data_IF_621228964166
#
_entry.id   IF_621228964166
#
_cell.length_a   1.000
_cell.length_b   1.000
_cell.length_c   1.000
_cell.angle_alpha   90.00
_cell.angle_beta   90.00
_cell.angle_gamma   90.00
#
_symmetry.space_group_name_H-M   'P 1'
#
loop_
_entity.id
_entity.type
_entity.pdbx_description
1 polymer ?
#
# COMPACT_ATOMS: atom_id res chain seq x y z
N UNK A 1 36.84 -38.88 29.77
CA UNK A 1 36.71 -37.89 29.58
C UNK A 1 35.23 -37.31 29.91
N UNK A 2 34.40 -36.56 31.06
CA UNK A 2 33.32 -37.09 30.77
C UNK A 2 32.19 -36.31 29.86
N UNK A 3 31.01 -36.81 29.29
CA UNK A 3 30.41 -37.00 28.28
C UNK A 3 29.44 -35.66 28.20
N UNK A 4 29.73 -34.29 27.12
CA UNK A 4 29.57 -33.10 26.97
C UNK A 4 27.88 -33.64 26.39
N UNK A 5 27.01 -33.18 26.99
CA UNK A 5 25.55 -33.53 26.72
C UNK A 5 25.27 -32.73 24.99
N UNK A 6 24.58 -33.88 24.26
CA UNK A 6 24.56 -33.36 23.24
C UNK A 6 23.44 -31.71 23.42
N UNK A 7 23.82 -31.18 22.36
CA UNK A 7 23.05 -29.67 22.00
C UNK A 7 22.61 -29.83 20.93
N UNK A 8 21.16 -29.13 20.66
CA UNK A 8 20.37 -28.62 19.64
C UNK A 8 20.27 -27.22 18.97
N UNK A 9 20.67 -27.49 17.85
CA UNK A 9 21.01 -25.70 17.22
C UNK A 9 20.07 -25.74 16.19
N UNK A 10 19.28 -24.59 15.48
CA UNK A 10 18.38 -24.79 14.14
C UNK A 10 19.72 -24.42 12.79
N UNK A 11 19.69 -25.93 12.14
CA UNK A 11 20.32 -25.87 10.95
C UNK A 11 19.61 -25.13 9.65
N UNK A 12 18.29 -25.10 9.29
CA UNK A 12 17.72 -25.18 8.22
C UNK A 12 16.47 -24.27 8.94
N UNK A 13 15.96 -22.64 9.07
CA UNK A 13 14.72 -22.50 9.44
C UNK A 13 14.06 -22.43 8.39
N UNK A 14 14.56 -22.55 6.93
CA UNK A 14 13.57 -21.87 5.61
C UNK A 14 13.11 -23.11 5.57
N UNK A 15 13.16 -24.65 5.96
CA UNK A 15 12.56 -25.85 5.43
C UNK A 15 11.71 -26.21 6.38
N UNK A 16 11.37 -25.34 7.35
CA UNK A 16 10.12 -25.48 8.38
C UNK A 16 9.02 -25.36 7.76
N UNK A 17 7.99 -26.21 7.60
CA UNK A 17 6.70 -25.66 7.04
C UNK A 17 6.26 -25.31 8.13
N UNK A 18 5.89 -24.74 9.57
CA UNK A 18 5.75 -24.23 10.67
C UNK A 18 4.33 -25.53 11.27
N UNK A 19 4.52 -26.46 11.11
CA UNK A 19 3.75 -27.62 12.02
C UNK A 19 3.17 -27.40 12.80
N UNK A 20 4.28 -26.56 14.15
CA UNK A 20 3.83 -26.23 15.28
C UNK A 20 4.52 -27.27 16.20
N UNK A 21 4.48 -28.36 15.82
CA UNK A 21 4.65 -29.70 17.02
C UNK A 21 5.84 -29.29 18.06
N UNK A 22 6.59 -28.38 17.13
CA UNK A 22 8.07 -27.82 18.07
C UNK A 22 7.58 -26.88 19.65
N UNK A 23 6.28 -26.50 19.59
CA UNK A 23 5.84 -25.56 20.66
C UNK A 23 4.21 -26.06 21.16
N UNK A 24 3.94 -27.52 20.93
CA UNK A 24 2.88 -28.22 21.34
C UNK A 24 3.23 -28.42 22.44
N UNK A 25 3.80 -28.88 23.21
CA UNK A 25 4.45 -29.17 24.72
C UNK A 25 4.37 -28.28 25.28
N UNK A 26 3.89 -27.73 26.52
CA UNK A 26 3.89 -27.18 27.37
C UNK A 26 5.78 -27.11 28.05
N UNK A 27 6.39 -27.81 28.15
CA UNK A 27 7.88 -28.50 28.29
C UNK A 27 8.82 -27.02 27.05
N UNK A 28 8.22 -27.11 26.08
CA UNK A 28 8.81 -25.94 25.13
C UNK A 28 8.51 -24.96 24.89
N UNK A 29 8.01 -24.40 25.61
CA UNK A 29 7.25 -22.33 25.47
C UNK A 29 8.39 -21.92 26.30
N UNK A 30 9.18 -21.86 27.33
CA UNK A 30 10.09 -22.22 27.57
C UNK A 30 11.66 -21.89 27.16
N UNK A 31 11.87 -22.86 25.80
CA UNK A 31 12.87 -23.18 25.37
C UNK A 31 12.95 -22.89 24.09
N UNK A 32 11.39 -22.58 23.18
CA UNK A 32 11.68 -22.75 22.12
C UNK A 32 10.59 -21.58 21.58
N UNK A 33 10.77 -20.37 20.54
CA UNK A 33 10.45 -19.40 20.54
C UNK A 33 9.96 -19.52 18.28
N UNK A 34 8.62 -19.58 17.94
CA UNK A 34 8.27 -20.02 16.92
C UNK A 34 8.14 -18.42 15.99
N UNK A 35 8.86 -17.91 15.55
CA UNK A 35 8.27 -16.63 14.80
C UNK A 35 8.15 -16.51 13.05
N UNK A 36 8.14 -15.43 12.29
CA UNK A 36 8.47 -14.72 10.96
C UNK A 36 9.05 -13.76 11.18
N UNK A 37 9.90 -13.35 10.54
CA UNK A 37 10.75 -12.46 10.10
C UNK A 37 9.73 -11.42 9.23
N UNK A 38 8.67 -10.06 9.42
CA UNK A 38 7.85 -9.86 9.04
C UNK A 38 8.22 -9.00 7.55
N UNK A 39 9.54 -8.42 7.24
CA UNK A 39 9.65 -7.88 6.16
C UNK A 39 10.83 -9.18 5.08
N UNK A 40 10.59 -10.05 5.98
CA UNK A 40 11.68 -10.99 4.83
C UNK A 40 10.51 -12.40 4.11
N UNK A 41 10.32 -11.68 3.16
CA UNK A 41 9.12 -12.82 1.76
C UNK A 41 9.94 -13.20 0.95
N UNK A 42 9.09 -14.72 1.08
CA UNK A 42 9.63 -15.85 0.06
C UNK A 42 8.64 -16.03 -0.73
N UNK A 43 8.39 -15.34 -2.17
CA UNK A 43 7.40 -16.12 -3.15
C UNK A 43 8.12 -17.32 -4.01
N UNK A 44 6.67 -18.17 -3.93
CA UNK A 44 6.79 -18.99 -5.18
C UNK A 44 5.78 -18.77 -5.99
N UNK A 45 6.33 -18.80 -7.81
CA UNK A 45 5.61 -17.80 -8.74
C UNK A 45 5.43 -19.13 -9.54
N UNK A 46 3.87 -20.14 -10.07
CA UNK A 46 4.02 -20.97 -10.68
C UNK A 46 3.29 -20.35 -12.08
N UNK A 47 3.88 -20.74 -13.31
CA UNK A 47 2.82 -20.14 -14.92
C UNK A 47 1.77 -21.37 -15.11
N UNK A 48 1.06 -21.28 -15.61
CA UNK A 48 0.18 -22.35 -16.73
C UNK A 48 0.51 -21.72 -17.91
N UNK A 49 1.89 -21.54 -18.57
CA UNK A 49 2.11 -21.60 -19.56
C UNK A 49 2.17 -20.25 -20.93
N UNK A 50 1.21 -19.56 -20.58
CA UNK A 50 0.93 -18.42 -21.03
C UNK A 50 1.82 -17.65 -21.19
N UNK A 51 2.32 -17.31 -20.12
CA UNK A 51 3.22 -16.21 -19.88
C UNK A 51 4.47 -17.26 -18.49
N UNK A 52 6.24 -16.42 -18.87
CA UNK A 52 7.14 -17.07 -18.18
C UNK A 52 6.69 -16.71 -16.78
N UNK A 53 6.65 -17.26 -15.38
CA UNK A 53 6.60 -16.50 -14.36
C UNK A 53 7.30 -15.09 -13.57
N UNK A 54 8.35 -15.08 -14.48
CA UNK A 54 9.63 -14.42 -14.55
C UNK A 54 8.44 -12.68 -14.67
N UNK A 55 8.24 -13.00 -16.03
CA UNK A 55 7.13 -11.93 -16.40
C UNK A 55 6.27 -11.66 -15.99
N UNK A 56 5.13 -12.22 -15.03
CA UNK A 56 3.93 -12.32 -14.20
C UNK A 56 4.56 -11.14 -13.51
N UNK A 57 5.42 -11.49 -11.90
CA UNK A 57 6.02 -10.79 -11.25
C UNK A 57 5.89 -9.66 -11.59
N UNK A 58 6.76 -9.12 -13.09
CA UNK A 58 7.05 -7.81 -13.53
C UNK A 58 5.84 -7.26 -14.13
N UNK A 59 5.07 -7.88 -14.94
CA UNK A 59 3.75 -7.05 -15.12
C UNK A 59 2.94 -7.01 -13.56
N UNK A 60 2.76 -7.75 -12.81
CA UNK A 60 1.84 -7.37 -11.48
C UNK A 60 2.55 -6.04 -10.96
N UNK A 61 3.77 -5.57 -11.04
CA UNK A 61 4.31 -4.42 -10.36
C UNK A 61 3.97 -3.71 -10.92
N UNK A 62 3.94 -3.70 -12.29
CA UNK A 62 3.19 -2.39 -13.28
C UNK A 62 1.91 -2.34 -13.19
N UNK A 63 1.22 -3.43 -13.49
CA UNK A 63 0.00 -3.45 -13.00
C UNK A 63 -0.73 -2.68 -11.43
N UNK A 64 0.43 -2.91 -10.68
CA UNK A 64 -0.13 -1.80 -9.30
C UNK A 64 0.40 -0.52 -9.12
N UNK A 65 1.69 -0.19 -10.05
CA UNK A 65 2.16 1.32 -10.29
C UNK A 65 1.17 2.17 -11.35
N UNK A 66 0.46 1.35 -11.84
CA UNK A 66 -0.32 1.78 -12.88
C UNK A 66 -1.50 2.24 -11.90
N UNK A 67 -2.17 1.51 -11.38
CA UNK A 67 -3.32 1.89 -10.79
C UNK A 67 -3.02 3.20 -9.69
N UNK A 68 -2.08 3.14 -8.93
CA UNK A 68 -1.60 4.20 -8.01
C UNK A 68 -1.62 5.57 -8.98
N UNK A 69 -0.81 5.61 -10.46
CA UNK A 69 -0.65 6.51 -11.07
C UNK A 69 -2.08 7.61 -11.87
N UNK A 70 -2.86 6.30 -12.17
CA UNK A 70 -4.62 6.69 -12.68
C UNK A 70 -5.43 7.30 -11.44
N UNK A 71 -4.48 6.95 -9.61
CA UNK A 71 -5.89 7.58 -8.77
C UNK A 71 -5.22 8.98 -8.45
N UNK A 72 -3.87 8.77 -8.64
CA UNK A 72 -3.16 9.86 -8.56
C UNK A 72 -3.41 11.41 -9.41
N UNK A 73 -3.68 10.51 -10.93
CA UNK A 73 -4.41 11.39 -12.29
C UNK A 73 -5.93 12.12 -11.83
N UNK A 74 -6.51 11.64 -11.37
CA UNK A 74 -8.46 11.25 -10.70
C UNK A 74 -8.43 12.60 -9.53
N UNK A 75 -7.25 12.34 -8.63
CA UNK A 75 -7.12 13.40 -7.70
C UNK A 75 -6.88 14.59 -8.39
N UNK A 76 -5.70 14.52 -9.13
CA UNK A 76 -5.19 15.96 -9.64
C UNK A 76 -6.23 16.91 -10.53
N UNK A 77 -7.39 16.57 -11.03
CA UNK A 77 -7.91 16.73 -12.25
C UNK A 77 -8.84 17.44 -11.42
N UNK A 78 -9.68 16.90 -9.78
CA UNK A 78 -10.69 17.03 -9.11
C UNK A 78 -10.02 18.26 -8.56
N UNK A 79 -8.78 18.47 -8.44
CA UNK A 79 -8.21 19.46 -7.52
C UNK A 79 -8.22 20.53 -8.74
N UNK A 80 -7.82 20.64 -9.67
CA UNK A 80 -7.68 21.67 -11.20
C UNK A 80 -9.11 22.22 -11.19
N UNK A 81 -10.31 21.29 -11.06
CA UNK A 81 -11.51 21.40 -11.56
C UNK A 81 -12.59 22.23 -10.26
N UNK A 82 -12.09 21.86 -8.60
CA UNK A 82 -12.62 22.68 -7.97
C UNK A 82 -11.58 23.98 -7.92
N UNK A 83 -10.62 24.17 -8.14
CA UNK A 83 -10.15 25.67 -8.55
C UNK A 83 -10.73 26.56 -9.42
N UNK A 84 -11.38 25.98 -10.44
CA UNK A 84 -11.86 26.33 -11.50
C UNK A 84 -13.30 27.16 -11.64
N UNK A 85 -13.98 26.00 -10.53
CA UNK A 85 -15.16 26.52 -9.68
C UNK A 85 -15.31 28.04 -9.14
N UNK A 86 -14.39 27.92 -8.26
CA UNK A 86 -14.46 28.92 -7.20
C UNK A 86 -13.78 30.08 -7.89
N UNK A 87 -13.07 30.14 -9.31
CA UNK A 87 -12.88 31.57 -9.78
C UNK A 87 -13.92 31.98 -10.91
N UNK A 88 -14.61 31.08 -11.20
CA UNK A 88 -16.26 31.75 -12.00
C UNK A 88 -17.02 32.26 -10.57
N UNK A 89 -17.29 31.81 -9.56
CA UNK A 89 -18.03 32.11 -8.79
C UNK A 89 -17.98 33.80 -8.46
N UNK A 90 -16.45 33.59 -7.96
CA UNK A 90 -16.25 35.13 -7.97
C UNK A 90 -16.14 36.40 -9.11
N UNK A 91 -15.87 35.93 -10.50
CA UNK A 91 -16.40 36.78 -12.06
C UNK A 91 -18.13 36.92 -11.60
N UNK A 92 -19.02 36.03 -11.43
CA UNK A 92 -20.29 36.31 -11.65
C UNK A 92 -20.63 37.27 -10.78
N UNK A 93 -20.21 37.20 -9.30
CA UNK A 93 -20.54 38.24 -8.37
C UNK A 93 -20.18 39.78 -8.61
N UNK A 94 -19.77 39.89 -9.38
CA UNK A 94 -18.97 41.78 -9.76
C UNK A 94 -19.86 42.23 -10.75
N UNK A 95 -20.63 41.63 -11.65
CA UNK A 95 -21.87 42.19 -12.80
C UNK A 95 -23.04 42.78 -12.42
N UNK A 96 -23.31 42.41 -10.89
CA UNK A 96 -24.45 43.00 -9.97
C UNK A 96 -24.12 44.26 -9.27
N UNK A 97 -23.39 45.14 -9.52
CA UNK A 97 -22.78 46.18 -8.43
C UNK A 97 -22.86 47.54 -9.48
N UNK A 98 -23.06 47.44 -10.68
CA UNK A 98 -22.59 48.84 -11.26
C UNK A 98 -24.23 49.49 -11.56
N UNK A 99 -24.98 48.93 -11.53
CA UNK A 99 -26.81 49.47 -11.49
C UNK A 99 -27.23 50.81 -10.55
N UNK A 100 -26.40 50.61 -9.13
CA UNK A 100 -27.47 51.34 -8.37
C UNK A 100 -26.93 52.67 -8.01
N UNK A 101 -26.12 53.74 -8.58
CA UNK A 101 -25.77 54.86 -8.18
C UNK A 101 -25.84 55.80 -8.73
N UNK A 102 -27.09 55.57 -10.24
CA UNK A 102 -27.22 57.16 -10.55
C UNK A 102 -28.43 57.46 -10.32
N UNK A 103 -29.41 57.49 -9.20
CA UNK A 103 -30.74 58.17 -8.99
C UNK A 103 -31.09 58.55 -7.54
N UNK A 104 -29.70 59.22 -6.87
CA UNK A 104 -30.47 59.88 -5.93
C UNK A 104 -29.14 61.56 -5.80
N UNK A 105 -29.57 62.04 -7.11
CA UNK A 105 -29.73 63.75 -7.07
C UNK A 105 -31.18 64.47 -7.81
N UNK A 106 -31.85 64.19 -7.34
CA UNK A 106 -32.76 65.66 -8.02
C UNK A 106 -33.47 66.27 -6.78
N UNK A 107 -33.51 67.00 -5.90
CA UNK A 107 -34.63 68.00 -5.19
C UNK A 107 -35.41 67.57 -4.47
#
# INVERSE_FOLDING_TARGET
GEGRGKTARVARPRDCTMCRECIRQEEHEDRLKLERVADHFIFSVESVGVMPAKRIVKEAIQVLKNKCTEVLREIQLHEESTTANDEEDYAAGNEDEEEDTEMRNDS
#
